data_IF_222696383565
#
_entry.id   IF_222696383565
#
_cell.length_a   1.000
_cell.length_b   1.000
_cell.length_c   1.000
_cell.angle_alpha   90.00
_cell.angle_beta   90.00
_cell.angle_gamma   90.00
#
_symmetry.space_group_name_H-M   'P 1'
#
loop_
_entity.id
_entity.type
_entity.pdbx_description
1 polymer ?
#
# COMPACT_ATOMS: atom_id res chain seq x y z
N UNK A 1 -2.66 8.11 -2.00
CA UNK A 1 -2.48 9.33 -2.46
C UNK A 1 -1.37 10.18 -2.90
N UNK A 2 -0.56 10.65 -1.48
CA UNK A 2 0.23 11.36 -1.30
C UNK A 2 1.89 11.01 -1.55
N UNK A 3 2.14 9.96 -1.99
CA UNK A 3 3.36 9.30 -2.01
C UNK A 3 2.88 9.68 -3.89
N UNK A 4 1.74 8.77 -4.30
CA UNK A 4 1.94 8.53 -5.69
C UNK A 4 1.63 10.06 -6.43
N UNK A 5 1.40 10.75 -5.89
CA UNK A 5 1.87 12.21 -5.85
C UNK A 5 2.86 12.59 -6.47
N UNK A 6 3.73 12.36 -5.40
CA UNK A 6 5.05 13.09 -5.49
C UNK A 6 5.79 12.66 -6.31
N UNK A 7 5.26 11.04 -6.82
CA UNK A 7 5.61 10.41 -8.13
C UNK A 7 5.20 10.36 -9.41
N UNK A 8 4.45 11.35 -9.30
CA UNK A 8 3.82 11.94 -10.91
C UNK A 8 2.48 11.47 -11.16
N UNK A 9 1.95 10.55 -10.21
CA UNK A 9 0.88 10.42 -10.14
C UNK A 9 -0.62 11.19 -9.93
N UNK A 10 -1.60 11.39 -10.67
CA UNK A 10 -2.63 12.69 -10.51
C UNK A 10 -3.95 11.82 -10.10
N UNK A 11 -4.65 12.55 -9.24
CA UNK A 11 -6.18 12.19 -8.87
C UNK A 11 -6.77 13.27 -9.25
N UNK A 12 -8.00 12.80 -10.09
CA UNK A 12 -8.73 14.21 -10.06
C UNK A 12 -10.44 13.70 -9.77
N UNK A 13 -11.44 14.95 -9.52
CA UNK A 13 -12.22 14.69 -9.37
C UNK A 13 -13.20 15.12 -10.59
N UNK A 14 -14.68 14.77 -10.17
CA UNK A 14 -16.01 14.17 -11.46
C UNK A 14 -15.42 15.50 -12.55
N UNK A 15 -15.24 16.37 -12.11
CA UNK A 15 -14.82 17.88 -13.27
C UNK A 15 -13.34 17.40 -13.67
N UNK A 16 -12.89 16.70 -13.30
CA UNK A 16 -11.49 16.67 -14.17
C UNK A 16 -10.35 17.92 -13.58
N UNK A 17 -10.77 18.21 -11.95
CA UNK A 17 -9.91 19.16 -11.33
C UNK A 17 -9.02 18.30 -10.09
N UNK A 18 -7.87 19.06 -10.40
CA UNK A 18 -6.68 17.90 -9.31
C UNK A 18 -7.10 18.25 -7.93
N UNK A 19 -6.93 16.64 -7.35
CA UNK A 19 -7.34 17.21 -5.70
C UNK A 19 -6.03 16.47 -4.58
N UNK A 20 -5.81 17.69 -3.85
CA UNK A 20 -4.76 17.25 -2.97
C UNK A 20 -5.00 15.85 -2.07
N UNK A 21 -3.81 15.74 -1.80
CA UNK A 21 -3.56 14.07 -1.34
C UNK A 21 -4.05 14.73 -0.16
N UNK A 22 -5.23 13.96 0.37
CA UNK A 22 -5.29 13.79 2.03
C UNK A 22 -6.45 13.18 1.91
N UNK A 23 -6.70 12.15 2.98
CA UNK A 23 -7.83 11.14 3.39
C UNK A 23 -9.06 11.76 3.04
N UNK A 24 -9.40 13.24 3.69
CA UNK A 24 -10.80 13.72 3.05
C UNK A 24 -11.22 13.72 1.61
N UNK A 25 -10.07 13.74 0.71
CA UNK A 25 -10.29 13.50 -0.40
C UNK A 25 -11.02 12.36 -1.36
N UNK A 26 -10.12 11.17 -0.88
CA UNK A 26 -10.35 9.67 -1.08
C UNK A 26 -12.12 9.51 -1.98
N UNK A 27 -12.79 10.17 -1.29
CA UNK A 27 -14.37 9.88 -1.62
C UNK A 27 -14.70 10.87 -2.78
N UNK A 28 -13.96 11.93 -3.09
CA UNK A 28 -14.20 12.62 -4.50
C UNK A 28 -12.76 12.11 -5.82
N UNK A 29 -12.51 11.01 -5.35
CA UNK A 29 -11.09 10.67 -6.62
C UNK A 29 -12.27 10.18 -7.27
N UNK A 30 -12.05 10.12 -9.03
CA UNK A 30 -13.23 10.31 -10.07
C UNK A 30 -12.37 9.26 -10.59
N UNK A 31 -10.73 9.89 -11.40
CA UNK A 31 -10.11 9.19 -12.02
C UNK A 31 -8.25 9.28 -11.39
N UNK A 32 -7.66 8.91 -11.76
CA UNK A 32 -6.30 8.20 -11.82
C UNK A 32 -5.48 8.69 -13.08
N UNK A 33 -4.50 9.40 -13.37
CA UNK A 33 -3.54 9.75 -14.22
C UNK A 33 -2.20 8.82 -14.10
N UNK A 34 -1.46 8.49 -14.97
CA UNK A 34 -0.13 8.30 -14.68
C UNK A 34 0.86 8.58 -15.83
N UNK A 35 0.29 9.47 -16.46
CA UNK A 35 1.14 9.64 -17.26
C UNK A 35 2.33 10.52 -17.14
N UNK A 36 2.57 11.24 -16.06
CA UNK A 36 3.90 11.99 -15.40
C UNK A 36 4.44 10.96 -14.85
N UNK A 37 4.21 10.10 -14.14
CA UNK A 37 5.02 9.22 -13.54
C UNK A 37 6.35 9.38 -14.03
N UNK A 38 6.93 9.36 -12.74
CA UNK A 38 8.47 8.60 -12.66
C UNK A 38 9.20 7.64 -13.79
N UNK A 39 9.55 8.13 -14.97
CA UNK A 39 10.35 6.82 -15.54
C UNK A 39 11.03 6.12 -14.90
N UNK A 40 11.45 6.45 -14.02
CA UNK A 40 12.38 5.29 -13.21
C UNK A 40 12.65 4.31 -12.54
N UNK A 41 10.85 4.33 -12.03
CA UNK A 41 10.35 3.11 -11.30
C UNK A 41 9.96 2.08 -12.34
N UNK A 42 9.53 2.34 -13.65
CA UNK A 42 9.96 1.42 -14.37
C UNK A 42 11.29 0.02 -14.66
N UNK A 43 12.45 1.15 -14.03
CA UNK A 43 13.56 0.38 -13.95
C UNK A 43 14.34 0.03 -12.76
N UNK A 44 13.25 -0.03 -11.72
CA UNK A 44 13.02 -0.33 -10.02
C UNK A 44 12.43 -1.91 -10.32
N UNK A 45 12.97 -2.90 -9.35
CA UNK A 45 12.26 -4.11 -9.04
C UNK A 45 12.30 -3.49 -7.11
N UNK A 46 11.10 -3.27 -6.79
CA UNK A 46 10.10 -2.37 -5.72
C UNK A 46 9.96 -3.81 -4.95
N UNK A 47 10.31 -3.77 -3.65
CA UNK A 47 9.86 -4.88 -3.13
C UNK A 47 9.64 -4.05 -1.49
N UNK A 48 8.03 -4.45 -0.84
CA UNK A 48 8.04 -3.66 0.17
C UNK A 48 7.56 -4.78 1.38
N UNK A 49 8.13 -4.68 2.35
CA UNK A 49 8.26 -5.36 3.53
C UNK A 49 6.74 -5.58 4.49
N UNK A 50 5.58 -6.35 4.04
CA UNK A 50 4.60 -6.12 5.07
C UNK A 50 3.92 -7.34 5.73
N UNK A 51 4.18 -7.28 7.03
CA UNK A 51 4.24 -8.69 8.09
C UNK A 51 2.49 -8.54 8.30
N UNK A 52 1.30 -7.60 8.11
CA UNK A 52 0.04 -7.65 8.55
C UNK A 52 -0.62 -8.31 7.08
N UNK A 53 -1.87 -8.87 6.88
CA UNK A 53 -2.66 -9.05 6.09
C UNK A 53 -4.33 -8.28 5.67
N UNK A 54 -4.04 -7.35 6.68
CA UNK A 54 -5.33 -6.48 6.70
C UNK A 54 -5.71 -5.77 5.07
N UNK A 55 -6.86 -6.72 4.54
CA UNK A 55 -6.95 -5.42 3.27
C UNK A 55 -7.57 -4.41 3.07
N UNK A 56 -7.44 -3.70 1.75
CA UNK A 56 -7.37 -2.01 1.78
C UNK A 56 -8.77 -2.01 2.98
N UNK A 57 -10.38 -2.39 2.62
CA UNK A 57 -11.67 -1.63 3.08
C UNK A 57 -12.12 -3.28 4.01
N UNK A 58 -13.07 -2.72 4.30
CA UNK A 58 -14.09 -3.55 5.80
C UNK A 58 -13.68 -3.90 6.87
N UNK A 59 -14.36 -5.11 7.52
CA UNK A 59 -14.17 -4.92 8.74
C UNK A 59 -12.84 -4.66 9.32
N UNK A 60 -11.86 -5.37 8.41
CA UNK A 60 -10.60 -6.15 8.98
C UNK A 60 -9.45 -5.20 8.07
N UNK A 61 -10.53 -3.93 7.66
CA UNK A 61 -9.42 -2.84 6.62
C UNK A 61 -8.78 -1.50 7.41
N UNK A 62 -7.80 -0.83 6.13
CA UNK A 62 -7.04 0.15 7.08
C UNK A 62 -7.67 0.98 8.04
N UNK A 63 -8.89 1.48 7.61
CA UNK A 63 -9.60 2.45 8.72
C UNK A 63 -9.96 1.77 9.56
N UNK A 64 -10.80 0.82 9.77
CA UNK A 64 -11.21 -0.05 11.06
C UNK A 64 -9.89 -0.19 11.94
N UNK A 65 -8.95 -0.84 11.54
CA UNK A 65 -8.28 -1.53 12.42
C UNK A 65 -6.69 -0.31 12.36
N UNK A 66 -6.24 0.57 11.67
CA UNK A 66 -5.18 1.13 11.72
C UNK A 66 -5.83 2.59 12.47
N UNK A 67 -7.11 2.80 11.53
CA UNK A 67 -7.41 4.66 12.50
C UNK A 67 -7.32 5.12 14.08
N UNK A 68 -8.29 4.14 14.11
CA UNK A 68 -7.98 4.79 16.13
C UNK A 68 -6.70 4.55 16.60
N UNK A 69 -5.68 4.10 16.72
CA UNK A 69 -4.64 4.05 16.84
C UNK A 69 -3.46 5.47 16.46
N UNK A 70 -4.41 5.99 15.44
CA UNK A 70 -3.84 7.37 14.21
C UNK A 70 -4.79 8.25 14.94
N UNK A 71 -5.61 7.81 15.82
CA UNK A 71 -6.60 9.09 16.79
C UNK A 71 -7.71 9.70 15.81
N UNK A 72 -8.11 8.42 14.76
CA UNK A 72 -9.27 8.76 14.03
C UNK A 72 -11.02 8.19 14.75
N UNK A 73 -11.56 9.26 15.05
CA UNK A 73 -12.74 9.00 15.54
C UNK A 73 -13.99 7.86 15.50
N UNK A 74 -14.80 7.05 15.42
CA UNK A 74 -15.77 6.01 15.00
C UNK A 74 -16.25 6.53 13.89
N UNK A 75 -16.75 7.55 13.77
CA UNK A 75 -17.40 9.04 12.33
C UNK A 75 -16.09 9.04 11.56
N UNK A 76 -14.82 9.35 11.52
CA UNK A 76 -13.96 9.71 10.77
C UNK A 76 -13.51 8.27 10.25
N UNK A 77 -13.17 7.04 11.03
CA UNK A 77 -13.23 5.85 10.59
C UNK A 77 -14.69 5.34 9.81
N UNK A 78 -15.48 5.56 9.48
CA UNK A 78 -16.59 5.84 8.66
C UNK A 78 -17.08 6.42 7.32
N UNK A 79 -15.61 7.91 7.55
CA UNK A 79 -15.59 9.05 6.80
C UNK A 79 -14.39 7.78 5.65
N UNK A 80 -13.52 7.67 6.07
CA UNK A 80 -12.28 7.51 5.89
C UNK A 80 -12.31 5.76 5.06
N UNK A 81 -13.33 4.99 5.08
CA UNK A 81 -14.04 3.87 5.30
C UNK A 81 -14.99 4.02 3.84
N UNK A 82 -15.62 4.52 3.89
CA UNK A 82 -16.50 5.50 2.25
C UNK A 82 -15.60 5.78 1.38
N UNK A 83 -14.14 6.67 1.48
CA UNK A 83 -13.23 7.25 0.95
C UNK A 83 -12.15 6.08 0.46
N UNK A 84 -12.10 5.45 0.89
CA UNK A 84 -11.25 4.04 0.64
C UNK A 84 -11.86 2.67 -0.22
N UNK A 85 -13.09 2.80 -0.10
CA UNK A 85 -13.72 2.35 -0.81
C UNK A 85 -14.12 2.63 -2.39
N UNK A 86 -14.38 3.98 -2.03
CA UNK A 86 -14.38 4.62 -3.40
C UNK A 86 -12.74 4.83 -4.50
N UNK A 87 -11.83 4.78 -3.31
CA UNK A 87 -10.65 4.56 -4.06
C UNK A 87 -9.90 3.24 -4.52
N UNK A 88 -10.56 2.31 -4.21
CA UNK A 88 -10.50 1.07 -4.24
C UNK A 88 -11.18 0.89 -5.38
N UNK A 89 -12.87 1.30 -6.13
CA UNK A 89 -13.12 1.59 -6.77
C UNK A 89 -12.38 1.57 -8.13
N UNK A 90 -12.07 3.01 -8.17
CA UNK A 90 -11.25 3.65 -9.12
C UNK A 90 -10.01 2.78 -9.09
N UNK A 91 -8.87 2.49 -8.36
CA UNK A 91 -7.47 1.55 -8.53
C UNK A 91 -8.04 0.20 -9.66
N UNK A 92 -8.91 -0.33 -8.76
CA UNK A 92 -9.36 -1.30 -9.36
C UNK A 92 -9.51 -0.95 -10.99
N UNK A 93 -10.14 0.25 -11.68
CA UNK A 93 -10.43 -0.22 -13.37
C UNK A 93 -8.98 0.25 -13.94
N UNK A 94 -7.53 0.65 -13.09
CA UNK A 94 -6.51 0.51 -13.79
C UNK A 94 -6.01 -0.70 -13.52
N UNK A 95 -5.92 -2.07 -12.94
CA UNK A 95 -5.11 -3.10 -12.88
C UNK A 95 -6.04 -3.70 -12.59
N UNK A 96 -5.57 -5.72 -12.55
CA UNK A 96 -5.88 -6.67 -12.66
C UNK A 96 -5.69 -7.02 -11.13
N UNK A 97 -5.47 -6.52 -10.53
CA UNK A 97 -4.87 -6.77 -9.08
C UNK A 97 -6.67 -6.42 -8.04
N UNK A 98 -6.69 -7.75 -7.36
CA UNK A 98 -7.74 -7.64 -6.71
C UNK A 98 -7.76 -6.70 -5.50
N UNK A 99 -7.74 -5.56 -5.68
CA UNK A 99 -7.46 -4.12 -5.01
C UNK A 99 -8.48 -4.69 -3.38
N UNK A 100 -9.54 -4.50 -3.39
CA UNK A 100 -10.53 -4.82 -2.23
C UNK A 100 -9.62 -6.41 -1.20
N UNK A 101 -9.16 -7.10 -1.72
CA UNK A 101 -8.99 -8.27 -1.14
C UNK A 101 -7.55 -8.86 -1.02
N UNK A 102 -6.44 -7.64 -1.87
CA UNK A 102 -5.31 -8.19 -1.88
C UNK A 102 -4.58 -7.92 -0.24
N UNK A 103 -4.11 -9.17 0.24
CA UNK A 103 -3.42 -9.09 1.90
C UNK A 103 -2.53 -8.18 2.38
N UNK A 104 -2.90 -7.57 2.94
CA UNK A 104 -1.62 -6.47 3.27
C UNK A 104 -1.99 -4.96 2.22
N UNK A 105 -3.46 -4.94 1.39
CA UNK A 105 -3.47 -3.71 1.09
C UNK A 105 -3.60 -2.60 1.71
N UNK A 106 -4.42 -2.56 2.79
CA UNK A 106 -4.71 -2.10 4.02
C UNK A 106 -3.28 -1.38 5.12
N UNK A 107 -2.24 -1.87 4.52
CA UNK A 107 -0.94 -1.55 5.51
C UNK A 107 -0.58 -0.15 5.44
N UNK A 108 0.03 0.35 6.28
CA UNK A 108 0.34 1.65 6.33
C UNK A 108 -0.83 2.74 5.85
N UNK A 109 -2.10 2.38 6.26
CA UNK A 109 -3.31 3.37 5.76
C UNK A 109 -3.73 3.21 4.20
N UNK A 110 -3.44 2.20 3.60
CA UNK A 110 -3.79 1.79 2.11
C UNK A 110 -2.43 2.29 1.41
N UNK A 111 -1.26 2.48 2.07
CA UNK A 111 -0.05 2.35 0.23
C UNK A 111 0.26 0.85 0.57
N UNK A 112 0.23 -0.01 1.40
CA UNK A 112 0.42 -1.29 0.42
C UNK A 112 -0.16 -1.54 -1.29
N UNK A 113 -1.60 -1.08 -1.10
CA UNK A 113 -2.17 -1.04 -2.21
C UNK A 113 -1.63 -0.53 -3.41
N UNK A 114 -1.07 0.62 -2.67
CA UNK A 114 -0.54 1.82 -3.59
C UNK A 114 0.73 1.76 -4.24
N UNK A 115 1.45 0.86 -3.51
CA UNK A 115 3.22 0.45 -3.94
C UNK A 115 2.53 -0.67 -4.75
N UNK A 116 1.39 -1.71 -5.02
CA UNK A 116 1.43 -2.54 -5.86
C UNK A 116 0.78 -2.28 -7.20
N UNK A 117 -0.27 -1.30 -7.13
CA UNK A 117 -0.43 -0.47 -7.95
C UNK A 117 0.34 0.71 -8.98
N UNK A 118 1.00 1.60 -8.31
CA UNK A 118 1.69 2.59 -8.65
C UNK A 118 2.95 2.08 -8.65
N UNK A 119 3.63 1.58 -8.23
CA UNK A 119 4.91 0.83 -8.15
C UNK A 119 5.55 -0.29 -8.55
N UNK A 120 4.25 -1.19 -9.00
CA UNK A 120 4.65 -2.51 -8.90
C UNK A 120 5.41 -3.34 -8.19
N UNK A 121 4.68 -2.80 -6.97
CA UNK A 121 5.86 -3.37 -6.22
C UNK A 121 5.40 -4.73 -5.68
N UNK A 122 6.38 -5.66 -4.93
CA UNK A 122 6.27 -6.76 -4.76
C UNK A 122 6.11 -6.50 -3.39
N UNK A 123 4.70 -6.93 -2.55
CA UNK A 123 4.50 -7.16 -0.84
C UNK A 123 4.97 -8.63 -0.48
N UNK A 124 6.01 -8.77 -0.19
CA UNK A 124 6.36 -9.60 0.82
C UNK A 124 6.67 -9.50 2.43
N UNK A 125 6.55 -10.90 3.06
CA UNK A 125 7.19 -10.71 4.41
C UNK A 125 8.53 -10.32 4.64
N UNK A 126 8.42 -9.10 5.62
CA UNK A 126 10.36 -8.52 6.01
C UNK A 126 11.15 -9.12 5.99
N UNK A 127 11.13 -10.05 6.94
CA UNK A 127 11.83 -11.48 6.70
C UNK A 127 12.58 -11.71 5.23
N UNK A 128 11.46 -12.12 4.94
CA UNK A 128 12.10 -13.07 3.30
C UNK A 128 12.57 -11.67 2.62
N UNK A 129 12.32 -10.35 2.38
CA UNK A 129 13.02 -9.58 1.93
C UNK A 129 14.76 -9.59 2.68
N UNK A 130 14.85 -9.54 3.91
CA UNK A 130 16.11 -9.29 4.35
C UNK A 130 17.11 -10.73 4.31
N UNK A 131 16.16 -11.82 4.23
CA UNK A 131 17.01 -12.93 4.41
C UNK A 131 17.41 -13.46 2.54
N UNK A 132 16.88 -12.74 2.03
CA UNK A 132 17.44 -12.82 0.35
C UNK A 132 18.41 -11.43 0.63
N UNK A 133 18.14 -10.06 0.69
CA UNK A 133 18.90 -9.61 0.59
C UNK A 133 20.16 -9.70 1.17
N UNK A 134 20.45 -10.25 2.32
CA UNK A 134 21.95 -11.20 2.49
C UNK A 134 22.11 -11.81 2.26
N UNK A 135 21.51 -12.57 1.22
CA UNK A 135 21.45 -14.42 0.98
C UNK A 135 22.19 -15.29 1.59
N UNK A 136 21.04 -15.15 2.68
CA UNK A 136 21.14 -15.91 4.44
C UNK A 136 21.52 -17.42 4.02
N UNK A 137 20.49 -18.14 3.09
CA UNK A 137 20.40 -19.28 2.62
C UNK A 137 21.98 -19.89 1.86
N UNK A 138 22.86 -19.11 1.19
CA UNK A 138 23.90 -19.38 1.10
C UNK A 138 25.09 -19.25 2.13
N UNK A 139 24.85 -18.17 2.87
CA UNK A 139 25.84 -18.19 4.47
C UNK A 139 25.75 -18.65 5.05
N UNK A 140 24.74 -19.85 4.96
CA UNK A 140 24.41 -20.76 6.21
C UNK A 140 24.68 -22.15 6.06
N UNK A 141 25.23 -22.42 3.82
CA UNK A 141 25.03 -23.53 3.96
C UNK A 141 26.63 -23.85 4.77
N UNK A 142 26.59 -25.32 4.65
CA UNK A 142 27.64 -26.17 5.24
C UNK A 142 28.14 -25.49 6.77
N UNK A 143 27.54 -24.48 7.82
CA UNK A 143 27.66 -24.26 8.38
C UNK A 143 27.58 -25.55 9.44
N UNK A 144 28.46 -25.54 10.54
CA UNK A 144 28.35 -26.61 11.40
C UNK A 144 27.11 -26.18 12.40
N UNK A 145 27.33 -24.91 13.33
CA UNK A 145 25.97 -24.22 13.69
C UNK A 145 26.06 -23.07 13.27
N UNK A 146 24.16 -22.75 13.69
CA UNK A 146 23.77 -21.53 13.28
C UNK A 146 23.34 -21.02 14.45
N UNK A 147 23.13 -20.09 15.20
CA UNK A 147 22.65 -19.32 16.55
C UNK A 147 21.93 -18.15 15.72
N UNK A 148 20.71 -17.52 16.91
CA UNK A 148 19.58 -16.78 16.34
C UNK A 148 18.88 -16.65 18.02
N UNK A 149 18.23 -15.41 17.49
CA UNK A 149 17.73 -14.62 18.88
C UNK A 149 16.73 -13.52 18.70
N UNK A 150 15.99 -13.36 18.98
CA UNK A 150 15.60 -11.89 19.12
C UNK A 150 14.82 -11.89 20.93
N UNK A 151 15.03 -10.18 21.16
CA UNK A 151 14.65 -9.47 22.46
C UNK A 151 12.93 -8.91 21.86
N UNK A 152 11.71 -9.25 22.80
CA UNK A 152 10.58 -8.45 22.58
C UNK A 152 10.79 -7.32 23.67
#
# INVERSE_FOLDING_TARGET
MGMAQALGVRFLDADGQPLAANGGNLARVASIEMNECDPRLANCHIEVACDVDNPLVGARGAAAVFGPQKGATPEMVEELEQGLQNYARVLQQLTEINVCQMAGGGAAGGMGIAAAVFLNADIKPGIEIVLNAVNLAQAVQGAALVITGEGP
#
